data_IF_639471840998
#
_entry.id   IF_639471840998
#
_cell.length_a   1.000
_cell.length_b   1.000
_cell.length_c   1.000
_cell.angle_alpha   90.00
_cell.angle_beta   90.00
_cell.angle_gamma   90.00
#
_symmetry.space_group_name_H-M   'P 1'
#
loop_
_entity.id
_entity.type
_entity.pdbx_description
1 polymer ?
#
# COMPACT_ATOMS: atom_id res chain seq x y z
N UNK A 1 -3.96 -29.42 -8.37
CA UNK A 1 -3.72 -28.04 -8.99
C UNK A 1 -3.69 -26.97 -8.84
N UNK A 2 -3.44 -25.77 -8.26
CA UNK A 2 -3.71 -24.57 -7.65
C UNK A 2 -4.41 -23.94 -8.69
N UNK A 3 -5.21 -23.88 -8.37
CA UNK A 3 -6.62 -22.27 -8.65
C UNK A 3 -5.72 -21.47 -8.91
N UNK A 4 -5.62 -21.10 -10.41
CA UNK A 4 -4.71 -19.81 -10.48
C UNK A 4 -6.16 -18.85 -10.80
N UNK A 5 -6.09 -17.54 -9.66
CA UNK A 5 -7.09 -16.20 -9.78
C UNK A 5 -6.80 -16.05 -11.69
N UNK A 6 -8.01 -15.82 -11.69
CA UNK A 6 -7.84 -15.02 -13.53
C UNK A 6 -6.79 -13.57 -13.60
N UNK A 7 -6.45 -14.00 -15.01
CA UNK A 7 -5.42 -13.12 -14.98
C UNK A 7 -6.39 -12.16 -15.81
N UNK A 8 -6.17 -10.56 -15.30
CA UNK A 8 -6.43 -9.11 -15.30
C UNK A 8 -6.47 -9.37 -16.79
N UNK A 9 -6.83 -9.70 -18.29
CA UNK A 9 -6.93 -8.92 -19.27
C UNK A 9 -7.82 -8.45 -20.16
N UNK A 10 -7.27 -6.96 -19.86
CA UNK A 10 -7.59 -5.63 -20.36
C UNK A 10 -7.59 -4.60 -19.61
N UNK A 11 -7.07 -4.28 -18.80
CA UNK A 11 -6.71 -2.32 -18.30
C UNK A 11 -5.74 -1.76 -19.23
N UNK A 12 -6.83 -1.28 -19.28
CA UNK A 12 -5.68 0.34 -20.09
C UNK A 12 -5.71 1.10 -19.02
N UNK A 13 -4.06 0.71 -18.96
CA UNK A 13 -3.36 1.79 -17.85
C UNK A 13 -3.12 3.71 -18.57
N UNK A 14 -3.93 4.50 -18.07
CA UNK A 14 -3.85 5.27 -18.74
C UNK A 14 -2.93 6.61 -17.40
N UNK A 15 -2.21 7.20 -18.22
CA UNK A 15 -1.84 8.09 -17.32
C UNK A 15 -2.29 9.22 -16.67
N UNK A 16 -2.13 9.60 -15.27
CA UNK A 16 -2.88 10.02 -14.57
C UNK A 16 -2.79 9.81 -12.83
N UNK A 17 -3.42 10.19 -11.82
CA UNK A 17 -3.46 10.14 -10.49
C UNK A 17 -3.94 8.49 -10.06
N UNK A 18 -2.76 7.86 -9.23
CA UNK A 18 -2.88 6.32 -8.68
C UNK A 18 -2.63 6.69 -6.94
N UNK A 19 -3.26 6.16 -6.23
CA UNK A 19 -3.39 6.42 -4.63
C UNK A 19 -2.94 4.99 -4.36
N UNK A 20 -1.77 4.04 -3.62
CA UNK A 20 -1.55 2.70 -3.59
C UNK A 20 -1.73 2.41 -2.43
N UNK A 21 -2.32 3.30 -1.68
CA UNK A 21 -2.59 3.04 -0.07
C UNK A 21 -3.10 4.14 0.41
N UNK A 22 -4.62 4.21 0.81
CA UNK A 22 -5.96 4.40 1.50
C UNK A 22 -6.62 3.55 1.89
N UNK A 23 -7.07 4.70 3.41
CA UNK A 23 -8.40 3.72 4.66
C UNK A 23 -9.48 4.59 4.44
N UNK A 24 -9.81 4.09 3.20
CA UNK A 24 -11.84 4.50 3.45
C UNK A 24 -12.39 4.12 3.81
N UNK A 25 -12.08 2.83 4.38
CA UNK A 25 -13.10 2.70 5.80
C UNK A 25 -12.92 3.08 7.06
N UNK A 26 -11.78 3.89 7.15
CA UNK A 26 -11.88 4.64 8.51
C UNK A 26 -12.99 5.31 9.08
N UNK A 27 -13.52 5.02 10.00
CA UNK A 27 -14.68 6.09 10.51
C UNK A 27 -14.85 7.78 10.18
N UNK A 28 -13.87 7.67 10.46
CA UNK A 28 -13.88 9.79 10.36
C UNK A 28 -13.86 10.25 8.89
N UNK A 29 -13.84 9.23 7.89
CA UNK A 29 -14.15 9.53 6.61
C UNK A 29 -15.83 9.47 6.42
N UNK A 30 -16.51 8.91 7.19
CA UNK A 30 -17.52 8.38 7.13
C UNK A 30 -18.83 9.15 6.58
N UNK A 31 -19.01 10.47 7.27
CA UNK A 31 -19.52 11.69 7.04
C UNK A 31 -19.67 12.15 5.39
N UNK A 32 -18.24 11.59 4.73
CA UNK A 32 -17.62 12.14 3.83
C UNK A 32 -17.49 11.28 2.82
N UNK A 33 -17.36 10.25 2.34
CA UNK A 33 -17.63 9.19 1.80
C UNK A 33 -18.08 9.10 0.38
N UNK A 34 -19.01 9.71 0.39
CA UNK A 34 -19.86 9.53 -0.59
C UNK A 34 -19.15 10.71 -1.83
N UNK A 35 -19.00 11.84 -1.37
CA UNK A 35 -17.92 13.02 -1.62
C UNK A 35 -16.35 12.46 -2.43
N UNK A 36 -15.63 11.61 -1.38
CA UNK A 36 -14.62 10.93 -1.79
C UNK A 36 -15.13 9.99 -2.77
N UNK A 37 -15.86 9.45 -3.33
CA UNK A 37 -15.66 8.12 -3.97
C UNK A 37 -16.07 8.86 -5.56
N UNK A 38 -17.08 10.23 -5.21
CA UNK A 38 -17.49 10.96 -6.63
C UNK A 38 -16.13 10.93 -7.02
N UNK A 39 -15.35 12.39 -6.06
CA UNK A 39 -14.08 12.73 -6.87
C UNK A 39 -12.62 11.70 -7.39
N UNK A 40 -12.58 10.59 -5.80
CA UNK A 40 -11.62 9.29 -6.67
C UNK A 40 -12.48 8.84 -8.01
N UNK A 41 -13.37 8.61 -8.96
CA UNK A 41 -14.23 8.47 -9.92
C UNK A 41 -13.85 9.30 -10.89
N UNK A 42 -13.82 10.40 -10.61
CA UNK A 42 -13.30 11.74 -11.45
C UNK A 42 -11.92 12.09 -11.67
N UNK A 43 -11.45 12.33 -10.70
CA UNK A 43 -9.51 12.84 -11.10
C UNK A 43 -8.89 11.54 -10.87
N UNK A 44 -9.27 10.27 -9.65
CA UNK A 44 -8.05 9.59 -9.61
C UNK A 44 -8.57 7.98 -10.92
N UNK A 45 -6.97 8.10 -11.65
CA UNK A 45 -7.37 6.20 -12.09
C UNK A 45 -7.78 4.80 -11.63
N UNK A 46 -6.67 5.17 -10.01
CA UNK A 46 -7.09 4.11 -9.12
C UNK A 46 -6.20 4.41 -7.57
N UNK A 47 -7.09 3.76 -6.88
CA UNK A 47 -6.77 4.36 -5.00
C UNK A 47 -7.03 2.78 -4.42
N UNK A 48 -6.02 2.36 -3.96
CA UNK A 48 -6.18 1.05 -3.29
C UNK A 48 -6.47 1.18 -1.78
N UNK A 49 -7.81 0.71 -1.42
CA UNK A 49 -8.20 1.01 -0.49
C UNK A 49 -7.76 -0.77 0.71
N UNK A 50 -7.35 -0.17 1.53
CA UNK A 50 -5.85 -1.08 2.35
C UNK A 50 -6.84 -1.00 3.79
N UNK A 51 -6.99 -2.50 3.86
CA UNK A 51 -8.02 -2.81 5.72
C UNK A 51 -6.70 -2.95 6.58
N UNK A 52 -7.25 -2.27 7.56
CA UNK A 52 -6.15 -2.78 9.03
C UNK A 52 -6.48 -3.35 9.81
N UNK A 53 -7.14 -4.18 9.84
CA UNK A 53 -8.42 -4.90 10.59
C UNK A 53 -9.70 -6.19 9.99
N UNK A 54 -9.38 -7.00 10.75
CA UNK A 54 -10.56 -7.95 10.54
C UNK A 54 -12.51 -7.34 9.99
N UNK A 55 -11.90 -5.94 11.06
CA UNK A 55 -13.68 -5.73 10.98
C UNK A 55 -13.46 -4.85 9.74
N UNK A 56 -12.93 -4.70 9.09
CA UNK A 56 -12.88 -3.73 8.06
C UNK A 56 -12.90 -4.02 6.59
N UNK A 57 -12.71 -5.69 6.66
CA UNK A 57 -12.92 -6.35 5.45
C UNK A 57 -13.97 -6.37 4.28
N UNK A 58 -14.75 -6.49 4.58
CA UNK A 58 -16.18 -6.48 4.23
C UNK A 58 -16.61 -5.19 3.54
N UNK A 59 -16.34 -4.31 4.62
CA UNK A 59 -16.30 -2.89 3.85
C UNK A 59 -15.31 -2.38 3.11
N UNK A 60 -14.29 -2.83 3.20
CA UNK A 60 -13.26 -2.65 1.68
C UNK A 60 -13.67 -3.29 0.56
N UNK A 61 -14.43 -4.18 0.74
CA UNK A 61 -14.68 -5.42 -0.30
C UNK A 61 -15.67 -4.51 -0.60
N UNK A 62 -16.77 -4.17 -0.27
CA UNK A 62 -17.89 -3.14 -0.87
C UNK A 62 -17.18 -2.09 -1.42
N UNK A 63 -16.46 -1.09 -0.98
CA UNK A 63 -16.16 -0.05 -1.34
C UNK A 63 -15.65 -0.40 -2.72
N UNK A 64 -14.40 -1.58 -2.78
CA UNK A 64 -14.20 -1.78 -4.32
C UNK A 64 -14.87 -2.43 -5.07
N UNK A 65 -15.87 -2.52 -5.41
CA UNK A 65 -17.06 -2.30 -6.42
C UNK A 65 -17.25 -0.85 -7.22
N UNK A 66 -16.20 -0.01 -6.52
CA UNK A 66 -16.88 1.59 -6.97
C UNK A 66 -15.98 1.78 -7.93
N UNK A 67 -16.12 2.82 -8.68
CA UNK A 67 -15.37 2.51 -10.13
C UNK A 67 -14.12 3.15 -9.65
N UNK A 68 -12.90 2.79 -10.38
CA UNK A 68 -11.79 2.97 -9.65
C UNK A 68 -10.85 2.51 -8.51
N UNK A 69 -11.82 2.04 -7.51
CA UNK A 69 -11.22 1.40 -6.19
C UNK A 69 -10.67 0.40 -6.60
N UNK A 70 -9.92 -0.05 -5.78
CA UNK A 70 -9.83 -1.66 -5.81
C UNK A 70 -9.11 -1.86 -3.77
N UNK A 71 -9.51 -3.57 -3.70
CA UNK A 71 -9.11 -3.96 -2.12
C UNK A 71 -7.52 -4.05 -2.01
N UNK A 72 -7.41 -4.12 -0.91
CA UNK A 72 -6.13 -5.11 0.01
C UNK A 72 -6.50 -5.35 0.90
N UNK A 73 -6.65 -7.05 1.08
CA UNK A 73 -7.14 -6.86 2.67
C UNK A 73 -6.15 -7.85 3.32
N UNK A 74 -5.77 -7.40 4.75
CA UNK A 74 -4.79 -7.82 5.54
C UNK A 74 -5.74 -7.80 7.25
N UNK A 75 -4.45 -7.45 8.34
CA UNK A 75 -4.11 -7.31 9.59
C UNK A 75 -2.86 -7.06 9.80
N UNK A 76 -2.81 -5.39 9.85
CA UNK A 76 -1.77 -4.72 10.32
C UNK A 76 -1.36 -4.89 12.01
N UNK A 77 0.11 -4.87 11.82
CA UNK A 77 0.84 -5.06 13.66
C UNK A 77 -0.69 -4.75 14.79
N UNK A 78 -0.66 -3.34 14.57
CA UNK A 78 -1.62 -2.83 15.70
C UNK A 78 -2.51 -3.49 16.02
N UNK A 79 -3.27 -4.18 15.27
CA UNK A 79 -5.25 -4.48 15.66
C UNK A 79 -4.49 -6.55 15.54
N UNK A 80 -3.35 -6.89 15.94
CA UNK A 80 -3.54 -8.30 15.90
C UNK A 80 -4.31 -9.05 16.84
N UNK A 81 -4.16 -7.99 18.50
CA UNK A 81 -5.09 -8.50 19.66
C UNK A 81 -6.34 -8.58 19.25
N UNK A 82 -7.15 -7.59 18.30
CA UNK A 82 -8.39 -8.30 18.17
C UNK A 82 -8.81 -8.87 16.74
N UNK A 83 -7.68 -9.60 16.92
CA UNK A 83 -7.89 -10.97 15.38
C UNK A 83 -8.21 -11.88 16.02
N UNK A 84 -9.46 -13.03 15.75
CA UNK A 84 -9.96 -14.16 16.12
C UNK A 84 -8.74 -15.18 15.47
N UNK A 85 -8.61 -16.41 16.13
CA UNK A 85 -7.58 -17.65 16.12
C UNK A 85 -7.53 -17.85 14.72
N UNK A 86 -8.40 -17.87 13.90
CA UNK A 86 -8.55 -18.69 12.44
C UNK A 86 -8.87 -17.80 11.36
N UNK A 87 -8.78 -16.32 12.13
CA UNK A 87 -8.48 -15.30 11.07
C UNK A 87 -7.66 -15.23 9.98
N UNK A 88 -6.75 -15.44 9.62
CA UNK A 88 -5.52 -15.86 8.32
C UNK A 88 -6.59 -16.88 7.63
N UNK A 89 -7.45 -18.20 7.92
CA UNK A 89 -8.18 -18.69 7.54
C UNK A 89 -8.70 -18.26 6.68
N UNK A 90 -10.16 -17.25 7.17
CA UNK A 90 -10.93 -16.41 6.93
C UNK A 90 -10.41 -15.01 5.68
N UNK A 91 -9.16 -15.09 5.89
CA UNK A 91 -8.62 -13.88 5.01
C UNK A 91 -8.31 -15.07 3.65
N UNK A 92 -7.84 -15.93 3.68
CA UNK A 92 -7.54 -16.77 2.66
C UNK A 92 -9.02 -17.24 1.51
N UNK A 93 -9.83 -17.23 2.33
CA UNK A 93 -11.13 -17.31 1.82
C UNK A 93 -11.72 -16.76 1.41
N UNK A 94 -11.74 -15.19 1.65
CA UNK A 94 -11.81 -14.23 0.97
C UNK A 94 -11.53 -13.44 -0.25
N UNK A 95 -10.00 -13.87 0.27
CA UNK A 95 -9.68 -13.63 -1.17
C UNK A 95 -9.79 -14.37 -2.26
N UNK A 96 -9.82 -15.93 -2.03
CA UNK A 96 -10.31 -16.53 -2.93
C UNK A 96 -11.77 -17.16 -3.48
N UNK A 97 -12.11 -16.25 -2.54
CA UNK A 97 -13.76 -16.68 -3.29
C UNK A 97 -14.19 -14.95 -2.70
N UNK A 98 -13.76 -13.48 -3.47
CA UNK A 98 -14.18 -12.55 -2.95
C UNK A 98 -15.53 -12.41 -3.13
N UNK A 99 -16.69 -11.60 -2.86
CA UNK A 99 -17.89 -10.97 -3.35
C UNK A 99 -18.13 -10.68 -4.70
N UNK A 100 -19.02 -11.22 -5.52
CA UNK A 100 -19.14 -10.44 -6.82
C UNK A 100 -18.94 -8.98 -6.94
N UNK A 101 -18.27 -8.97 -7.77
CA UNK A 101 -17.60 -7.20 -8.63
C UNK A 101 -16.95 -6.86 -7.48
N UNK A 102 -16.28 -7.22 -6.55
CA UNK A 102 -14.98 -7.06 -6.09
C UNK A 102 -13.83 -6.94 -6.42
N UNK A 103 -13.26 -6.14 -6.34
CA UNK A 103 -11.49 -5.74 -6.98
C UNK A 103 -10.72 -6.35 -6.33
N UNK A 104 -10.22 -7.23 -5.54
CA UNK A 104 -8.80 -7.32 -4.71
C UNK A 104 -7.59 -7.77 -5.19
N UNK A 105 -6.81 -6.61 -5.20
CA UNK A 105 -5.42 -6.88 -5.97
C UNK A 105 -4.55 -7.02 -5.43
N UNK A 106 -4.16 -6.45 -3.23
CA UNK A 106 -3.23 -7.21 -2.79
C UNK A 106 -3.51 -7.59 -1.38
N UNK A 107 -2.75 -8.43 -1.01
CA UNK A 107 -2.78 -8.64 0.42
C UNK A 107 -2.10 -7.19 1.46
N UNK A 108 -3.03 -6.93 2.15
CA UNK A 108 -2.31 -5.58 2.76
C UNK A 108 -3.45 -4.98 3.95
N UNK A 109 -3.18 -4.04 4.33
CA UNK A 109 -1.96 -3.81 5.27
C UNK A 109 -1.66 -4.46 5.57
N UNK A 110 -0.19 -5.37 5.75
CA UNK A 110 0.71 -5.54 6.50
C UNK A 110 2.19 -5.89 7.36
N UNK A 111 2.81 -6.23 8.12
CA UNK A 111 3.55 -5.83 8.57
C UNK A 111 3.95 -6.31 10.03
N UNK A 112 5.25 -4.98 10.11
CA UNK A 112 5.57 -5.31 11.32
C UNK A 112 6.22 -3.52 12.13
N UNK A 113 5.61 -3.66 13.37
CA UNK A 113 5.65 -2.06 13.87
C UNK A 113 6.64 -1.99 14.98
N UNK A 114 7.44 -1.83 15.65
CA UNK A 114 8.19 -2.07 17.00
C UNK A 114 8.27 -0.64 17.22
N UNK A 115 7.60 0.53 16.60
CA UNK A 115 7.61 1.87 17.35
C UNK A 115 7.47 2.08 18.88
N UNK A 116 6.36 1.13 19.74
CA UNK A 116 6.08 1.17 21.06
C UNK A 116 6.90 0.26 21.86
N UNK A 117 8.09 -0.58 21.31
CA UNK A 117 9.11 -1.44 21.84
C UNK A 117 8.39 -2.72 20.96
N UNK A 118 8.75 -3.47 21.68
CA UNK A 118 9.00 -5.58 20.87
C UNK A 118 8.47 -6.25 21.70
N UNK A 119 7.16 -6.01 22.82
CA UNK A 119 6.87 -6.90 23.66
C UNK A 119 5.85 -8.06 22.46
N UNK A 120 5.76 -7.41 21.74
CA UNK A 120 4.46 -8.50 20.60
C UNK A 120 5.05 -8.70 19.42
N UNK A 121 7.08 -8.40 19.50
CA UNK A 121 7.38 -9.52 18.32
C UNK A 121 7.25 -10.26 17.98
N UNK A 122 7.13 -11.47 18.30
CA UNK A 122 6.94 -12.61 18.02
C UNK A 122 5.88 -13.07 17.37
N UNK A 123 4.62 -12.17 18.03
CA UNK A 123 3.37 -12.43 17.69
C UNK A 123 3.07 -11.38 16.40
N UNK A 124 4.20 -10.30 16.06
CA UNK A 124 4.03 -9.68 14.34
C UNK A 124 4.70 -10.17 13.62
N UNK A 125 5.99 -11.31 13.84
CA UNK A 125 6.75 -11.82 13.22
C UNK A 125 5.87 -13.05 12.57
N UNK A 126 4.96 -13.77 13.43
CA UNK A 126 4.23 -14.84 13.22
C UNK A 126 2.90 -14.59 12.36
N UNK A 127 2.23 -13.30 12.43
CA UNK A 127 1.73 -13.02 11.34
C UNK A 127 1.35 -12.49 10.33
N UNK A 128 2.98 -11.85 10.54
CA UNK A 128 3.56 -11.47 9.02
C UNK A 128 3.87 -12.68 8.26
N UNK A 129 4.42 -13.58 8.64
CA UNK A 129 4.73 -14.99 8.18
C UNK A 129 3.67 -15.53 7.47
N UNK A 130 2.52 -15.78 8.38
CA UNK A 130 1.61 -16.45 7.31
C UNK A 130 0.59 -15.14 6.48
N UNK A 131 0.84 -14.15 6.92
CA UNK A 131 -0.13 -13.56 5.51
C UNK A 131 0.94 -13.58 4.52
N UNK A 132 2.49 -13.30 4.59
CA UNK A 132 3.33 -13.41 2.93
C UNK A 132 3.28 -14.71 2.38
N UNK A 133 2.94 -15.91 3.10
CA UNK A 133 2.74 -17.22 3.23
C UNK A 133 1.29 -17.69 2.03
N UNK A 134 0.41 -16.26 2.68
CA UNK A 134 -0.81 -16.62 1.98
C UNK A 134 -0.32 -15.76 0.56
N UNK A 135 -0.05 -15.06 0.87
CA UNK A 135 0.26 -13.81 -0.24
C UNK A 135 1.20 -14.79 -1.75
N UNK A 136 1.91 -15.61 -1.27
CA UNK A 136 2.77 -16.79 -2.23
C UNK A 136 1.87 -17.52 -2.82
N UNK A 137 0.90 -18.01 -1.89
CA UNK A 137 -0.05 -19.01 -2.68
C UNK A 137 -0.52 -18.90 -3.35
N UNK A 138 -1.01 -17.60 -3.06
CA UNK A 138 -2.36 -16.84 -4.16
C UNK A 138 -2.08 -15.91 -4.90
N UNK A 139 -0.54 -15.24 -5.12
CA UNK A 139 0.31 -14.53 -6.22
C UNK A 139 -0.27 -13.49 -6.02
N UNK A 140 -0.37 -12.63 -5.13
CA UNK A 140 -1.00 -11.36 -4.72
C UNK A 140 0.56 -10.59 -4.30
N UNK A 141 0.30 -9.35 -4.49
CA UNK A 141 1.33 -8.22 -4.29
C UNK A 141 0.95 -8.46 -3.44
N UNK A 142 2.23 -7.66 -1.71
CA UNK A 142 1.79 -7.47 -0.94
C UNK A 142 2.11 -5.61 -0.58
N UNK A 143 0.78 -4.81 0.86
CA UNK A 143 1.64 -3.84 1.08
C UNK A 143 1.95 -3.74 2.16
N UNK A 144 3.09 -3.64 2.41
CA UNK A 144 3.85 -3.43 3.25
C UNK A 144 3.86 -2.43 4.54
N UNK A 145 3.43 -2.37 5.90
CA UNK A 145 4.30 -1.54 7.00
C UNK A 145 5.43 -1.88 7.36
N UNK A 146 6.59 -1.03 7.53
CA UNK A 146 7.33 -1.44 8.76
C UNK A 146 7.89 -0.29 9.35
N UNK A 147 8.09 -0.09 10.45
CA UNK A 147 8.10 0.88 11.13
C UNK A 147 9.37 -0.01 12.39
N UNK A 148 10.54 0.96 12.25
CA UNK A 148 11.54 0.74 13.30
C UNK A 148 12.14 -1.09 13.04
N UNK A 149 11.69 -2.09 12.00
CA UNK A 149 11.67 -3.46 12.48
C UNK A 149 12.39 -4.07 10.92
N UNK A 150 13.24 -2.90 9.67
CA UNK A 150 13.62 -3.48 8.87
C UNK A 150 14.44 -4.74 8.66
N UNK A 151 15.59 -4.86 9.80
CA UNK A 151 16.27 -6.24 10.10
C UNK A 151 15.55 -7.31 10.45
N UNK A 152 14.58 -7.22 11.21
CA UNK A 152 13.92 -8.39 11.49
C UNK A 152 12.73 -8.98 10.69
N UNK A 153 12.24 -7.58 9.81
CA UNK A 153 11.50 -7.92 8.36
C UNK A 153 12.72 -9.22 7.28
N UNK A 154 13.78 -8.55 7.22
CA UNK A 154 14.73 -9.21 6.28
C UNK A 154 15.07 -10.35 6.86
N UNK A 155 14.79 -10.72 7.93
CA UNK A 155 15.61 -11.81 8.35
C UNK A 155 14.41 -12.88 8.41
N UNK A 156 13.41 -12.57 8.41
CA UNK A 156 11.82 -13.20 8.06
C UNK A 156 12.33 -13.62 6.54
N UNK A 157 12.39 -12.55 5.53
CA UNK A 157 12.28 -13.13 4.45
C UNK A 157 13.54 -13.99 3.72
N UNK A 158 14.59 -14.01 4.90
CA UNK A 158 15.44 -15.04 4.67
C UNK A 158 14.84 -16.37 5.39
N UNK A 159 14.30 -16.67 6.30
CA UNK A 159 14.16 -17.84 7.09
C UNK A 159 12.98 -18.53 6.47
N UNK A 160 11.93 -17.64 5.60
CA UNK A 160 10.94 -18.52 5.03
C UNK A 160 11.41 -18.93 3.13
N UNK A 161 12.49 -18.04 3.16
CA UNK A 161 13.58 -18.68 1.42
C UNK A 161 12.47 -17.80 0.46
N UNK A 162 12.06 -16.35 0.93
CA UNK A 162 11.78 -15.87 0.35
C UNK A 162 13.08 -14.96 -0.68
N UNK A 163 13.25 -14.87 -1.85
CA UNK A 163 14.30 -13.86 -2.58
C UNK A 163 13.86 -13.14 -3.56
N UNK A 164 12.58 -13.13 -3.67
CA UNK A 164 11.85 -11.79 -4.24
C UNK A 164 10.24 -11.81 -4.10
N UNK A 165 10.07 -10.82 -3.57
CA UNK A 165 8.31 -10.54 -2.63
C UNK A 165 7.78 -9.00 -3.73
N UNK A 166 6.89 -9.26 -4.44
CA UNK A 166 6.18 -8.48 -5.55
C UNK A 166 4.76 -7.45 -4.60
N UNK A 167 5.52 -6.40 -4.19
CA UNK A 167 4.52 -5.85 -3.51
C UNK A 167 4.96 -4.50 -3.07
N UNK A 168 4.69 -3.29 -2.59
CA UNK A 168 5.25 -1.90 -2.20
C UNK A 168 5.63 -2.08 -0.63
N UNK A 169 6.88 -1.50 -0.05
CA UNK A 169 6.71 -0.75 1.18
C UNK A 169 6.05 0.93 1.41
N UNK A 170 4.97 0.89 1.66
CA UNK A 170 3.90 1.83 1.71
C UNK A 170 4.72 3.06 2.97
N UNK A 171 4.77 4.24 2.80
CA UNK A 171 4.92 5.43 3.45
C UNK A 171 6.78 5.34 3.87
N UNK A 172 7.30 4.39 2.52
CA UNK A 172 8.56 4.25 2.93
C UNK A 172 9.89 5.51 3.49
N UNK A 173 10.06 5.91 4.75
CA UNK A 173 10.96 6.39 5.39
C UNK A 173 12.15 6.24 6.43
N UNK A 174 12.86 5.23 5.33
CA UNK A 174 14.36 4.28 5.95
C UNK A 174 15.53 4.91 5.22
N UNK A 175 16.10 4.29 5.79
CA UNK A 175 17.88 4.75 5.05
C UNK A 175 17.90 4.02 3.24
N UNK A 176 18.86 5.06 2.74
CA UNK A 176 19.13 4.86 1.62
C UNK A 176 19.79 2.53 1.62
N UNK A 177 20.23 2.61 2.61
CA UNK A 177 20.88 1.61 2.29
C UNK A 177 19.39 0.40 2.79
N UNK A 178 18.30 0.43 3.57
CA UNK A 178 17.22 -0.15 3.45
C UNK A 178 16.55 0.14 2.47
N UNK A 179 16.40 1.13 1.71
CA UNK A 179 15.58 1.50 0.36
C UNK A 179 16.29 0.64 -0.57
N UNK A 180 17.70 0.13 -0.80
CA UNK A 180 18.32 -0.52 -2.02
C UNK A 180 18.26 -2.16 -1.51
N UNK A 181 18.24 -2.73 0.14
CA UNK A 181 17.52 -4.08 0.38
C UNK A 181 16.51 -4.66 -0.28
N UNK A 182 15.68 -3.33 -0.07
CA UNK A 182 13.99 -3.46 -0.31
C UNK A 182 14.00 -3.67 -1.73
N UNK A 183 14.37 -2.75 -2.35
CA UNK A 183 14.51 -3.51 -4.66
C UNK A 183 14.83 -4.30 -4.33
N UNK A 184 16.32 -4.96 -3.96
CA UNK A 184 17.17 -5.77 -4.36
C UNK A 184 15.44 -7.43 -3.99
N UNK A 185 14.74 -7.33 -3.18
CA UNK A 185 13.88 -7.83 -2.88
C UNK A 185 12.64 -8.00 -3.65
N UNK A 186 12.63 -6.75 -4.98
CA UNK A 186 11.97 -6.84 -5.67
C UNK A 186 10.48 -5.60 -5.48
N UNK A 187 10.89 -4.99 -4.62
CA UNK A 187 10.06 -3.84 -3.72
C UNK A 187 9.53 -2.89 -4.67
N UNK A 188 8.37 -2.47 -4.57
CA UNK A 188 8.48 -1.47 -5.32
C UNK A 188 8.53 0.01 -3.32
N UNK A 189 8.86 1.13 -3.61
CA UNK A 189 8.75 2.34 -2.49
C UNK A 189 7.73 3.22 -2.85
N UNK A 190 6.94 3.48 -1.69
CA UNK A 190 5.99 4.28 -1.72
C UNK A 190 6.32 5.93 -1.34
N UNK A 191 5.63 7.06 -2.07
CA UNK A 191 5.73 8.14 -1.19
C UNK A 191 4.60 9.05 -0.78
N UNK A 192 4.36 9.48 0.51
CA UNK A 192 3.02 9.85 1.11
C UNK A 192 3.22 12.13 1.50
N UNK A 193 2.19 11.93 1.72
CA UNK A 193 1.90 13.28 2.16
C UNK A 193 3.64 14.18 2.76
N UNK A 194 4.18 13.63 3.89
CA UNK A 194 5.06 14.11 4.46
C UNK A 194 6.80 14.38 3.81
N UNK A 195 6.54 13.62 2.27
CA UNK A 195 7.58 14.52 1.44
C UNK A 195 7.44 15.87 0.99
N UNK A 196 6.24 16.29 0.95
CA UNK A 196 5.81 17.73 0.53
C UNK A 196 6.35 18.81 1.90
N UNK A 197 6.86 18.32 2.78
CA UNK A 197 7.31 19.26 4.27
C UNK A 197 8.72 19.33 4.07
N UNK A 198 8.63 21.11 3.90
CA UNK A 198 10.40 21.31 3.57
C UNK A 198 11.09 20.87 4.23
N UNK A 199 11.08 20.46 5.59
CA UNK A 199 12.42 20.15 6.43
C UNK A 199 12.23 18.27 6.41
N UNK A 200 11.44 17.57 5.47
CA UNK A 200 11.59 15.87 5.09
C UNK A 200 12.98 16.00 4.03
N UNK A 201 13.99 16.11 4.77
CA UNK A 201 15.04 15.94 3.40
C UNK A 201 15.76 14.64 3.04
N UNK A 202 15.82 14.10 4.38
CA UNK A 202 15.70 12.12 3.59
C UNK A 202 15.00 12.06 2.53
N UNK A 203 13.68 12.25 2.88
CA UNK A 203 12.65 11.30 2.22
C UNK A 203 12.62 12.35 0.41
N UNK A 204 13.26 13.57 0.40
CA UNK A 204 13.88 14.41 -0.66
C UNK A 204 14.90 13.60 -1.33
N UNK A 205 15.92 13.11 -0.39
CA UNK A 205 16.94 12.84 -1.20
C UNK A 205 16.45 11.32 -1.44
N UNK A 206 15.81 10.70 -0.94
CA UNK A 206 15.24 8.94 -1.18
C UNK A 206 14.44 8.95 -2.25
N UNK A 207 13.52 11.11 -3.04
CA UNK A 207 12.29 10.13 -3.96
C UNK A 207 13.46 10.75 -5.05
N UNK A 208 14.46 11.63 -4.77
CA UNK A 208 15.27 12.02 -5.60
C UNK A 208 15.75 10.99 -6.31
N UNK A 209 16.96 9.82 -5.67
CA UNK A 209 17.75 8.58 -5.77
C UNK A 209 17.08 7.23 -6.07
N UNK A 210 16.03 6.99 -5.52
CA UNK A 210 15.53 5.78 -6.15
C UNK A 210 15.18 5.44 -6.92
N UNK A 211 15.24 4.52 -7.86
CA UNK A 211 14.55 4.18 -9.03
C UNK A 211 13.43 4.79 -9.67
N UNK A 212 12.95 5.48 -10.79
CA UNK A 212 12.23 5.65 -11.07
C UNK A 212 11.06 4.42 -11.16
N UNK A 213 11.30 3.68 -11.69
CA UNK A 213 10.60 2.52 -12.12
C UNK A 213 10.17 1.75 -11.05
N UNK A 214 10.88 1.91 -9.72
CA UNK A 214 10.48 1.47 -8.74
C UNK A 214 10.06 2.45 -7.30
N UNK A 215 9.13 3.66 -7.86
CA UNK A 215 8.23 4.46 -6.98
C UNK A 215 6.82 4.37 -7.33
N UNK A 216 6.35 4.27 -6.42
CA UNK A 216 4.43 4.63 -6.31
C UNK A 216 4.23 5.88 -5.06
N UNK A 217 2.99 6.04 -5.28
CA UNK A 217 2.41 7.37 -4.52
C UNK A 217 1.25 6.79 -3.77
N UNK A 218 1.14 7.39 -2.44
CA UNK A 218 0.31 7.38 -1.67
C UNK A 218 -0.21 8.54 -0.96
N UNK A 219 -1.68 8.69 -0.25
CA UNK A 219 -1.73 9.42 0.54
C UNK A 219 -2.27 9.11 2.10
N UNK A 220 -2.36 8.02 2.17
CA UNK A 220 -2.45 6.94 3.37
C UNK A 220 -3.62 7.89 4.10
N UNK A 221 -4.30 8.18 3.59
CA UNK A 221 -5.44 9.25 3.97
C UNK A 221 -6.39 7.98 4.85
N UNK A 222 -6.98 8.59 6.08
CA UNK A 222 -7.07 9.77 6.23
C UNK A 222 -5.86 10.73 7.23
N UNK A 223 -4.51 9.83 7.32
CA UNK A 223 -3.52 10.51 8.03
C UNK A 223 -2.39 10.70 6.91
N UNK A 224 -1.01 11.41 7.51
CA UNK A 224 -0.30 12.24 6.39
C UNK A 224 -0.52 12.69 5.76
N UNK A 225 -1.30 14.64 5.99
CA UNK A 225 -1.41 15.08 5.03
C UNK A 225 -0.22 15.82 4.51
N UNK A 226 -0.20 16.15 2.90
CA UNK A 226 0.57 17.34 2.71
C UNK A 226 1.11 18.38 3.01
N UNK A 227 2.02 19.24 2.78
CA UNK A 227 2.13 20.80 3.24
C UNK A 227 1.09 21.31 3.55
N UNK A 228 0.54 21.34 2.22
CA UNK A 228 -1.00 22.29 1.99
C UNK A 228 -1.91 22.23 3.04
N UNK A 229 -1.96 21.00 3.65
CA UNK A 229 -3.49 20.29 4.46
C UNK A 229 -2.81 20.01 5.63
N UNK A 230 -1.76 20.12 5.87
CA UNK A 230 -0.97 19.78 7.35
C UNK A 230 -1.80 20.63 8.76
N UNK A 231 -1.99 19.32 9.36
CA UNK A 231 -2.42 19.73 10.13
C UNK A 231 -4.35 19.07 10.16
N UNK A 232 -5.19 18.92 9.07
CA UNK A 232 -5.78 18.31 8.60
C UNK A 232 -5.71 16.75 7.92
N UNK A 233 -7.14 16.23 8.11
CA UNK A 233 -7.42 15.58 7.63
C UNK A 233 -6.33 14.75 6.12
N UNK A 234 -5.80 14.00 5.39
CA UNK A 234 -5.41 13.76 3.96
C UNK A 234 -7.07 12.76 3.28
N UNK A 235 -6.49 12.94 2.26
CA UNK A 235 -7.55 12.65 1.30
C UNK A 235 -7.30 12.47 -0.15
N UNK A 236 -7.93 11.10 -0.81
CA UNK A 236 -6.88 10.75 -2.12
C UNK A 236 -6.50 11.45 -3.15
N UNK A 237 -7.51 12.78 -3.43
CA UNK A 237 -6.97 13.59 -4.77
C UNK A 237 -5.53 14.07 -4.07
N UNK A 238 -5.09 14.22 -2.73
CA UNK A 238 -4.01 14.85 -2.39
C UNK A 238 -2.40 14.05 -3.11
N UNK A 239 -2.60 13.26 -3.25
CA UNK A 239 -1.68 12.40 -4.02
C UNK A 239 -0.95 13.23 -5.40
N UNK A 240 -1.84 13.95 -5.77
CA UNK A 240 -1.32 14.98 -6.56
C UNK A 240 0.09 15.90 -6.31
N UNK A 241 -0.20 16.13 -5.00
CA UNK A 241 0.82 17.21 -4.21
C UNK A 241 2.09 16.24 -4.37
N UNK A 242 2.23 15.07 -3.63
CA UNK A 242 2.78 13.97 -3.57
C UNK A 242 3.67 14.05 -5.01
N UNK A 243 3.16 13.41 -6.05
CA UNK A 243 3.52 13.64 -7.36
C UNK A 243 4.56 15.05 -7.52
N UNK A 244 3.86 15.86 -7.78
CA UNK A 244 4.47 17.58 -7.82
C UNK A 244 5.75 17.56 -7.35
N UNK A 245 5.85 17.06 -5.97
CA UNK A 245 6.97 17.66 -5.37
C UNK A 245 8.15 16.27 -6.05
N UNK A 246 7.45 14.94 -6.26
CA UNK A 246 8.45 14.21 -6.84
C UNK A 246 9.40 14.81 -8.31
N UNK A 247 8.20 14.84 -8.94
CA UNK A 247 8.52 15.80 -10.74
C UNK A 247 9.66 17.03 -10.10
N UNK A 248 9.23 17.75 -9.24
CA UNK A 248 9.95 19.31 -8.96
C UNK A 248 11.34 18.80 -8.30
N UNK A 249 11.76 17.89 -7.65
CA UNK A 249 13.00 17.21 -7.04
C UNK A 249 13.52 16.16 -8.17
N UNK A 250 12.93 15.82 -9.16
CA UNK A 250 13.76 15.46 -10.34
C UNK A 250 13.73 15.65 -11.70
N UNK A 251 13.30 17.11 -11.36
CA UNK A 251 13.33 18.09 -12.82
C UNK A 251 12.40 17.28 -13.93
N UNK A 252 11.64 16.71 -13.84
CA UNK A 252 10.52 16.18 -15.09
C UNK A 252 9.56 16.59 -15.26
N UNK A 253 8.81 16.41 -15.89
CA UNK A 253 7.16 17.26 -16.42
C UNK A 253 6.28 16.06 -15.23
N UNK A 254 4.84 16.53 -14.90
CA UNK A 254 4.17 15.67 -14.02
C UNK A 254 3.58 14.88 -14.90
N UNK A 255 3.66 14.93 -16.52
CA UNK A 255 2.86 13.71 -17.52
C UNK A 255 4.10 13.11 -17.28
N UNK A 256 5.55 13.06 -17.55
CA UNK A 256 6.55 12.05 -17.62
C UNK A 256 6.46 11.09 -16.62
N UNK A 257 6.31 11.56 -15.32
CA UNK A 257 6.13 11.30 -13.81
C UNK A 257 4.81 10.28 -13.92
N UNK A 258 3.58 10.59 -14.43
CA UNK A 258 1.98 9.95 -14.04
C UNK A 258 2.24 8.72 -15.05
N UNK A 259 2.63 9.13 -16.46
CA UNK A 259 3.27 7.64 -17.41
C UNK A 259 4.05 6.75 -16.25
N UNK A 260 5.34 7.07 -15.91
CA UNK A 260 5.99 6.24 -15.23
C UNK A 260 5.15 5.60 -14.08
N UNK A 261 4.68 6.49 -13.34
CA UNK A 261 3.65 5.95 -12.10
C UNK A 261 2.41 5.11 -12.59
N UNK A 262 1.94 5.31 -13.76
CA UNK A 262 0.89 3.82 -14.14
C UNK A 262 1.87 3.05 -14.97
N UNK A 263 2.85 3.15 -15.18
CA UNK A 263 3.63 1.43 -15.83
C UNK A 263 4.17 1.14 -14.60
N UNK A 264 4.41 1.63 -13.52
CA UNK A 264 4.67 1.00 -12.08
C UNK A 264 3.70 0.54 -11.68
N UNK A 265 2.32 1.10 -11.21
CA UNK A 265 1.10 0.48 -10.71
C UNK A 265 0.65 -1.25 -11.80
N UNK A 266 1.13 -0.73 -12.66
CA UNK A 266 0.54 -1.89 -14.06
C UNK A 266 1.30 -3.46 -13.80
N UNK A 267 2.98 -2.87 -13.58
CA UNK A 267 4.12 -3.99 -13.07
C UNK A 267 3.55 -4.73 -11.72
N UNK A 268 3.17 -3.62 -11.07
CA UNK A 268 2.81 -4.42 -9.71
C UNK A 268 2.00 -5.16 -9.56
N UNK A 269 0.69 -4.91 -10.18
CA UNK A 269 -0.76 -5.40 -10.09
C UNK A 269 -0.94 -6.44 -10.99
N UNK A 270 -0.64 -6.35 -12.41
CA UNK A 270 -0.71 -7.04 -13.43
C UNK A 270 0.19 -8.02 -13.69
#
# INVERSE_FOLDING_TARGET
MPETLPKSSGWNFLPGFYDVHAHLADPRLQATLPEILLRCATELRAVLVNAAKVSEWDTVLELSKEPGIYAALGVHPFYLKERQRDCFNQLREKLLHPPQNSKVLAIGEIGLDFWNGRNDAEDQLSALSEQLLIAQQLQLPVILHNRKAWPDFFALLKSLRISTLRGVCHHFNASEEIARQALDYGLFLSFCGPLTWPESKRLHKLASTVPLDRILVETDCPDLPPQSSRGAESRPWMVAEVMSSIAGLRKISMEELAEQIAINWATLFC
#
